data_IF_599795008642
#
_entry.id   IF_599795008642
#
_cell.length_a   1.000
_cell.length_b   1.000
_cell.length_c   1.000
_cell.angle_alpha   90.00
_cell.angle_beta   90.00
_cell.angle_gamma   90.00
#
_symmetry.space_group_name_H-M   'P 1'
#
loop_
_entity.id
_entity.type
_entity.pdbx_description
1 polymer ?
#
# COMPACT_ATOMS: atom_id res chain seq x y z
N UNK A 1 59.20 33.29 -15.18
CA UNK A 1 59.10 34.17 -14.10
C UNK A 1 57.21 33.81 -13.93
N UNK A 2 57.24 33.14 -12.63
CA UNK A 2 55.86 32.44 -12.44
C UNK A 2 55.33 33.67 -11.50
N UNK A 3 54.44 34.66 -11.98
CA UNK A 3 54.19 35.75 -11.11
C UNK A 3 53.36 35.67 -9.87
N UNK A 4 54.33 36.30 -9.04
CA UNK A 4 53.44 36.36 -7.28
C UNK A 4 52.03 36.85 -7.55
N UNK A 5 51.02 36.16 -7.50
CA UNK A 5 49.19 36.46 -7.41
C UNK A 5 49.18 36.91 -6.11
N UNK A 6 49.19 38.22 -6.09
CA UNK A 6 48.75 38.69 -4.95
C UNK A 6 47.83 38.25 -3.73
N UNK A 7 48.32 37.89 -2.75
CA UNK A 7 47.85 37.40 -1.73
C UNK A 7 46.45 37.77 -1.04
N UNK A 8 46.46 39.01 -1.54
CA UNK A 8 44.83 39.73 -1.26
C UNK A 8 44.20 39.69 -2.21
N UNK A 9 44.45 39.46 -3.22
CA UNK A 9 43.30 39.23 -4.44
C UNK A 9 42.73 38.11 -4.58
N UNK A 10 43.79 36.85 -3.93
CA UNK A 10 43.24 35.75 -3.85
C UNK A 10 42.44 35.37 -3.13
N UNK A 11 42.79 35.84 -1.83
CA UNK A 11 41.42 35.68 -0.57
C UNK A 11 40.01 36.57 -1.22
N UNK A 12 40.28 37.65 -1.89
CA UNK A 12 38.82 38.38 -2.18
C UNK A 12 38.01 37.63 -3.27
N UNK A 13 38.93 36.76 -4.45
CA UNK A 13 38.41 35.65 -4.91
C UNK A 13 37.67 34.52 -4.58
N UNK A 14 38.04 33.93 -3.30
CA UNK A 14 37.65 32.76 -2.71
C UNK A 14 36.57 33.33 -1.21
N UNK A 15 36.59 34.64 -1.07
CA UNK A 15 35.50 35.47 -0.91
C UNK A 15 34.45 35.39 -1.09
N UNK A 16 34.51 35.82 -2.59
CA UNK A 16 33.39 36.12 -3.62
C UNK A 16 32.72 34.83 -4.38
N UNK A 17 33.67 33.67 -4.04
CA UNK A 17 33.06 32.10 -4.78
C UNK A 17 32.24 31.81 -3.75
N UNK A 18 32.90 31.76 -2.61
CA UNK A 18 32.13 31.58 -1.13
C UNK A 18 31.08 31.89 -1.29
N UNK A 19 30.70 33.94 -1.20
CA UNK A 19 29.25 34.16 -0.96
C UNK A 19 28.62 33.80 -2.30
N UNK A 20 28.84 33.69 -3.66
CA UNK A 20 28.32 33.07 -4.32
C UNK A 20 27.62 31.77 -4.15
N UNK A 21 28.33 30.98 -3.90
CA UNK A 21 28.17 29.93 -3.13
C UNK A 21 26.81 29.34 -2.63
N UNK A 22 27.06 30.38 -1.29
CA UNK A 22 25.72 30.25 -0.53
C UNK A 22 24.70 31.08 -0.72
N UNK A 23 24.75 32.17 -1.67
CA UNK A 23 23.45 32.34 -2.33
C UNK A 23 22.81 31.78 -3.25
N UNK A 24 23.78 31.04 -4.09
CA UNK A 24 22.61 29.39 -4.66
C UNK A 24 22.57 28.98 -3.78
N UNK A 25 23.35 28.37 -3.23
CA UNK A 25 21.79 27.68 -1.75
C UNK A 25 21.08 27.81 -0.81
N UNK A 26 20.98 29.10 -0.66
CA UNK A 26 20.24 29.87 0.03
C UNK A 26 18.99 30.03 -1.14
N UNK A 27 19.56 30.31 -2.10
CA UNK A 27 18.21 30.41 -3.46
C UNK A 27 17.24 29.70 -3.42
N UNK A 28 18.23 27.95 -3.78
CA UNK A 28 17.81 27.11 -4.34
C UNK A 28 17.03 26.33 -2.59
N UNK A 29 17.18 26.27 -1.69
CA UNK A 29 16.33 26.11 -0.35
C UNK A 29 15.41 27.27 -0.65
N UNK A 30 15.36 28.47 -0.55
CA UNK A 30 14.54 29.14 -0.43
C UNK A 30 13.31 28.63 -1.49
N UNK A 31 13.74 28.43 -2.89
CA UNK A 31 13.17 28.23 -4.05
C UNK A 31 12.37 26.73 -3.53
N UNK A 32 12.74 25.81 -3.05
CA UNK A 32 12.51 24.86 -2.72
C UNK A 32 11.28 24.86 -1.44
N UNK A 33 11.55 25.72 -0.14
CA UNK A 33 10.49 26.37 0.95
C UNK A 33 9.20 26.63 0.14
N UNK A 34 9.40 27.08 -0.92
CA UNK A 34 8.28 28.29 -1.48
C UNK A 34 7.19 27.22 -2.56
N UNK A 35 8.08 26.18 -3.30
CA UNK A 35 7.39 25.53 -3.82
C UNK A 35 7.03 24.18 -3.16
N UNK A 36 7.13 23.92 -2.01
CA UNK A 36 6.18 23.04 -0.90
C UNK A 36 5.59 23.74 -0.76
N UNK A 37 5.27 25.01 -0.14
CA UNK A 37 4.66 26.02 0.29
C UNK A 37 3.43 26.42 0.26
N UNK A 38 3.62 26.46 -1.46
CA UNK A 38 2.71 26.81 -2.43
C UNK A 38 2.12 25.45 -3.07
N UNK A 39 2.75 24.36 -2.39
CA UNK A 39 2.14 22.77 -2.80
C UNK A 39 2.38 22.96 -4.59
N UNK A 40 3.00 23.27 -5.07
CA UNK A 40 3.42 23.17 -6.67
C UNK A 40 4.68 21.72 -6.80
N UNK A 41 4.79 21.04 -5.39
CA UNK A 41 5.20 19.57 -5.31
C UNK A 41 3.83 18.61 -5.06
N UNK A 42 3.04 19.05 -5.28
CA UNK A 42 1.69 18.13 -5.13
C UNK A 42 1.23 17.38 -6.04
N UNK A 43 1.50 16.21 -6.43
CA UNK A 43 1.23 15.45 -7.85
C UNK A 43 0.02 14.52 -6.95
N UNK A 44 -1.47 15.06 -8.19
CA UNK A 44 -2.38 14.37 -7.80
C UNK A 44 -2.71 12.96 -7.50
N UNK A 45 -1.82 12.21 -7.76
CA UNK A 45 -1.98 10.81 -7.95
C UNK A 45 -2.05 10.46 -9.69
N UNK A 46 -1.86 9.19 -10.36
CA UNK A 46 -2.33 8.89 -10.92
C UNK A 46 -3.53 7.76 -10.94
N UNK A 47 -4.45 8.04 -11.96
CA UNK A 47 -5.65 6.64 -11.75
C UNK A 47 -4.60 5.53 -12.34
N UNK A 48 -4.93 4.61 -11.70
CA UNK A 48 -4.70 2.94 -12.93
C UNK A 48 -5.24 2.34 -13.65
N UNK A 49 -4.51 1.93 -15.14
CA UNK A 49 -4.82 1.41 -16.00
C UNK A 49 -5.76 1.15 -15.77
N UNK A 50 -5.72 0.24 -14.96
CA UNK A 50 -6.56 -1.49 -14.62
C UNK A 50 -8.26 -0.59 -13.52
N UNK A 51 -8.51 0.77 -13.50
CA UNK A 51 -9.49 1.33 -12.62
C UNK A 51 -11.00 1.14 -13.23
N UNK A 52 -10.60 0.94 -14.81
CA UNK A 52 -12.17 0.23 -14.87
C UNK A 52 -12.74 -1.25 -14.67
N UNK A 53 -11.71 -1.93 -14.34
CA UNK A 53 -11.81 -3.34 -14.18
C UNK A 53 -12.25 -3.31 -12.75
N UNK A 54 -11.36 -2.71 -11.91
CA UNK A 54 -11.86 -2.54 -10.49
C UNK A 54 -13.13 -2.09 -10.05
N UNK A 55 -13.81 -1.48 -10.86
CA UNK A 55 -15.00 -0.94 -10.49
C UNK A 55 -16.02 -1.93 -10.85
N UNK A 56 -15.46 -2.57 -12.42
CA UNK A 56 -16.86 -3.87 -12.55
C UNK A 56 -16.29 -4.71 -11.16
N UNK A 57 -15.02 -5.11 -10.87
CA UNK A 57 -15.03 -6.20 -9.78
C UNK A 57 -16.01 -5.92 -8.29
N UNK A 58 -16.18 -4.57 -8.15
CA UNK A 58 -16.79 -3.84 -7.25
C UNK A 58 -18.53 -4.25 -7.42
N UNK A 59 -18.61 -4.50 -8.16
CA UNK A 59 -20.08 -4.79 -8.63
C UNK A 59 -20.87 -6.32 -8.36
N UNK A 60 -18.64 -6.81 -8.68
CA UNK A 60 -19.54 -8.26 -8.35
C UNK A 60 -20.14 -9.12 -7.32
N UNK A 61 -21.13 -9.51 -6.89
CA UNK A 61 -21.64 -9.98 -5.65
C UNK A 61 -20.68 -11.40 -5.08
N UNK A 62 -20.05 -10.99 -4.39
CA UNK A 62 -19.24 -12.25 -3.77
C UNK A 62 -19.86 -12.89 -2.29
N UNK A 63 -20.67 -12.29 -1.29
CA UNK A 63 -21.37 -12.73 -0.36
C UNK A 63 -22.09 -14.06 -0.83
N UNK A 64 -21.95 -15.00 0.11
CA UNK A 64 -22.90 -16.09 -0.05
C UNK A 64 -23.91 -15.63 0.82
N UNK A 65 -24.89 -15.86 0.48
CA UNK A 65 -26.46 -15.30 0.62
C UNK A 65 -26.85 -15.86 2.33
N UNK A 66 -27.76 -15.37 2.88
CA UNK A 66 -28.55 -16.78 3.98
C UNK A 66 -29.07 -17.00 3.54
N UNK A 67 -30.10 -17.26 2.19
CA UNK A 67 -30.64 -17.68 1.39
C UNK A 67 -30.30 -18.72 0.20
N UNK A 68 -28.98 -18.61 0.58
CA UNK A 68 -28.10 -19.75 -0.26
C UNK A 68 -28.04 -21.31 0.00
N UNK A 69 -28.54 -22.25 -0.52
CA UNK A 69 -28.58 -23.55 -0.19
C UNK A 69 -27.50 -24.06 -0.11
N UNK A 70 -27.02 -25.32 0.77
CA UNK A 70 -25.78 -26.56 0.94
C UNK A 70 -25.89 -26.70 -0.56
N UNK A 71 -26.60 -26.81 -1.13
CA UNK A 71 -26.58 -27.10 -2.75
C UNK A 71 -25.36 -26.16 -3.50
N UNK A 72 -26.20 -24.83 -3.73
CA UNK A 72 -25.50 -23.86 -4.32
C UNK A 72 -23.99 -23.52 -3.95
N UNK A 73 -23.73 -23.23 -2.36
CA UNK A 73 -22.50 -23.47 -1.69
C UNK A 73 -21.63 -24.11 -2.41
N UNK A 74 -21.76 -25.68 -2.33
CA UNK A 74 -21.06 -26.43 -3.35
C UNK A 74 -20.72 -26.71 -4.21
N UNK A 75 -21.77 -26.26 -5.31
CA UNK A 75 -21.86 -25.92 -6.72
C UNK A 75 -20.55 -24.83 -7.05
N UNK A 76 -20.90 -23.80 -5.96
CA UNK A 76 -19.99 -22.57 -6.02
C UNK A 76 -18.46 -23.20 -5.58
N UNK A 77 -18.29 -23.96 -4.83
CA UNK A 77 -17.00 -24.33 -4.59
C UNK A 77 -16.45 -25.22 -5.61
N UNK A 78 -17.54 -26.31 -6.10
CA UNK A 78 -17.17 -27.09 -7.21
C UNK A 78 -16.02 -26.44 -8.26
N UNK A 79 -17.17 -25.28 -9.04
CA UNK A 79 -16.69 -24.47 -10.10
C UNK A 79 -15.73 -23.89 -9.62
N UNK A 80 -15.22 -23.34 -8.80
CA UNK A 80 -13.97 -22.45 -8.25
C UNK A 80 -12.81 -23.55 -8.16
N UNK A 81 -13.02 -24.33 -7.55
CA UNK A 81 -11.73 -25.62 -7.84
C UNK A 81 -11.23 -25.92 -9.39
N UNK A 82 -12.69 -26.04 -10.19
CA UNK A 82 -12.69 -25.90 -11.49
C UNK A 82 -11.70 -24.68 -12.24
N UNK A 83 -12.21 -23.98 -11.77
CA UNK A 83 -11.18 -23.00 -12.42
C UNK A 83 -9.87 -22.86 -12.29
N UNK A 84 -9.16 -23.10 -10.37
CA UNK A 84 -8.39 -23.31 -10.19
C UNK A 84 -7.51 -24.27 -10.96
N UNK A 85 -7.88 -25.27 -10.85
CA UNK A 85 -7.20 -26.24 -11.84
C UNK A 85 -6.74 -26.01 -13.25
N UNK A 86 -7.77 -25.26 -14.08
CA UNK A 86 -6.78 -24.78 -14.72
C UNK A 86 -5.88 -23.31 -14.69
N UNK A 87 -6.22 -22.94 -13.59
CA UNK A 87 -4.80 -21.57 -13.50
C UNK A 87 -4.22 -22.60 -13.17
N UNK A 88 -3.85 -23.95 -12.37
CA UNK A 88 -2.39 -24.72 -12.67
C UNK A 88 -1.75 -25.56 -13.39
N UNK A 89 -2.41 -25.44 -14.91
CA UNK A 89 -1.95 -25.69 -15.68
C UNK A 89 -1.13 -24.52 -16.07
N UNK A 90 -1.51 -23.21 -16.11
CA UNK A 90 -0.81 -22.59 -16.85
C UNK A 90 0.48 -21.69 -15.30
N UNK A 91 0.05 -21.32 -14.59
CA UNK A 91 0.65 -20.87 -13.38
C UNK A 91 0.24 -21.66 -12.01
N UNK A 92 1.08 -22.98 -11.60
CA UNK A 92 0.82 -23.76 -10.43
C UNK A 92 1.20 -23.34 -9.18
N UNK A 93 1.75 -22.14 -9.61
CA UNK A 93 2.53 -21.21 -8.15
C UNK A 93 1.39 -20.15 -7.33
N UNK A 94 0.93 -19.92 -8.48
CA UNK A 94 -0.53 -19.34 -8.17
C UNK A 94 -2.02 -19.80 -7.27
N UNK A 95 -1.89 -21.15 -8.38
CA UNK A 95 -2.62 -22.16 -8.11
C UNK A 95 -2.63 -22.23 -6.35
N UNK A 96 -1.67 -22.77 -6.07
CA UNK A 96 -1.27 -23.45 -4.77
C UNK A 96 -1.20 -22.24 -3.82
N UNK A 97 -0.78 -21.10 -4.11
CA UNK A 97 -1.29 -19.95 -3.13
C UNK A 97 -2.58 -19.69 -2.70
N UNK A 98 -3.59 -20.02 -3.47
CA UNK A 98 -5.06 -19.62 -3.39
C UNK A 98 -5.35 -20.89 -3.22
N UNK A 99 -5.00 -21.99 -3.13
CA UNK A 99 -5.56 -23.39 -2.42
C UNK A 99 -4.92 -23.30 -1.24
N UNK A 100 -3.68 -23.26 -0.72
CA UNK A 100 -3.38 -22.28 1.00
C UNK A 100 -4.07 -22.05 1.28
N UNK A 101 -4.48 -20.55 1.29
CA UNK A 101 -5.17 -19.45 1.42
C UNK A 101 -6.47 -19.90 1.78
N UNK A 102 -7.27 -20.49 0.93
CA UNK A 102 -8.50 -21.29 0.91
C UNK A 102 -8.28 -22.72 2.01
N UNK A 103 -7.60 -22.92 2.39
CA UNK A 103 -7.39 -24.35 3.17
C UNK A 103 -7.10 -23.83 4.71
N UNK A 104 -6.74 -22.65 4.57
CA UNK A 104 -6.84 -21.84 6.18
C UNK A 104 -7.81 -21.32 6.57
N UNK A 105 -8.24 -20.27 5.39
CA UNK A 105 -9.79 -19.55 6.24
C UNK A 105 -10.88 -19.79 5.90
N UNK A 106 -11.27 -20.75 4.92
CA UNK A 106 -12.25 -21.56 4.20
C UNK A 106 -13.20 -20.14 4.06
N UNK A 107 -12.91 -19.46 3.28
CA UNK A 107 -13.25 -18.41 3.05
C UNK A 107 -13.92 -18.39 1.51
N UNK A 108 -14.80 -18.57 0.57
CA UNK A 108 -14.79 -19.12 -0.78
C UNK A 108 -15.36 -17.77 -1.25
N UNK A 109 -15.79 -16.12 -0.72
CA UNK A 109 -15.77 -15.06 -1.20
C UNK A 109 -14.11 -14.35 -1.62
N UNK A 110 -13.69 -14.37 -0.71
CA UNK A 110 -12.07 -13.98 -0.22
C UNK A 110 -11.29 -15.00 -1.67
N UNK A 111 -11.54 -16.50 -1.53
CA UNK A 111 -10.75 -16.97 -2.74
C UNK A 111 -10.92 -16.78 -4.06
N UNK A 112 -12.37 -16.51 -4.45
CA UNK A 112 -13.09 -15.92 -5.68
C UNK A 112 -12.62 -14.54 -6.29
N UNK A 113 -12.18 -13.66 -5.10
CA UNK A 113 -11.32 -12.45 -5.23
C UNK A 113 -10.08 -12.28 -5.61
N UNK A 114 -9.55 -13.36 -4.64
CA UNK A 114 -7.96 -14.43 -5.11
C UNK A 114 -7.91 -14.54 -6.58
N UNK A 115 -8.68 -15.58 -7.18
CA UNK A 115 -8.78 -15.78 -8.48
C UNK A 115 -9.01 -14.71 -9.32
N UNK A 116 -10.10 -13.52 -9.09
CA UNK A 116 -10.54 -13.04 -10.19
C UNK A 116 -9.69 -11.71 -10.04
N UNK A 117 -8.06 -11.71 -9.48
CA UNK A 117 -7.01 -10.42 -9.11
C UNK A 117 -5.96 -11.47 -10.67
N UNK A 118 -6.11 -12.27 -10.14
CA UNK A 118 -5.21 -13.52 -11.28
C UNK A 118 -5.79 -13.62 -12.72
N UNK A 119 -7.01 -13.71 -12.69
CA UNK A 119 -7.84 -13.69 -14.00
C UNK A 119 -8.00 -12.70 -14.90
N UNK A 120 -7.84 -11.01 -14.58
CA UNK A 120 -7.74 -9.86 -14.73
C UNK A 120 -6.09 -9.80 -15.49
N UNK A 121 -5.20 -10.40 -14.85
CA UNK A 121 -3.73 -10.28 -15.69
C UNK A 121 -3.33 -11.72 -16.74
N UNK A 122 -4.75 -12.11 -16.82
CA UNK A 122 -4.39 -13.28 -18.18
C UNK A 122 -5.75 -13.12 -18.85
N UNK A 123 -6.28 -11.98 -18.86
CA UNK A 123 -7.52 -11.85 -20.14
C UNK A 123 -7.09 -11.94 -21.35
N UNK A 124 -5.86 -11.29 -21.42
CA UNK A 124 -5.15 -11.55 -22.99
C UNK A 124 -4.90 -12.64 -23.32
N UNK A 125 -4.91 -13.44 -22.55
CA UNK A 125 -4.45 -14.79 -22.65
C UNK A 125 -5.23 -15.43 -23.62
N UNK A 126 -5.49 -15.21 -24.58
CA UNK A 126 -6.45 -16.27 -25.30
C UNK A 126 -6.95 -18.08 -24.95
N UNK A 127 -5.57 -18.98 -24.82
CA UNK A 127 -5.50 -20.04 -24.81
C UNK A 127 -6.38 -20.30 -23.34
N UNK A 128 -5.89 -19.41 -22.15
CA UNK A 128 -6.43 -19.65 -20.49
C UNK A 128 -7.96 -19.39 -20.85
N UNK A 129 -8.37 -18.05 -21.69
CA UNK A 129 -9.93 -17.45 -21.73
C UNK A 129 -10.60 -18.53 -22.41
N UNK A 130 -9.49 -19.46 -23.19
CA UNK A 130 -10.60 -20.82 -24.19
C UNK A 130 -10.58 -21.66 -23.17
N UNK A 131 -9.95 -22.17 -22.30
CA UNK A 131 -9.94 -23.67 -21.25
C UNK A 131 -10.83 -23.26 -20.09
N UNK A 132 -10.32 -21.73 -19.79
CA UNK A 132 -11.97 -21.16 -18.97
C UNK A 132 -12.91 -21.39 -18.96
N UNK A 133 -13.54 -20.70 -20.38
CA UNK A 133 -14.76 -21.00 -20.45
C UNK A 133 -15.51 -22.53 -21.24
N UNK A 134 -14.50 -23.39 -21.26
CA UNK A 134 -15.24 -24.72 -21.46
C UNK A 134 -15.40 -25.22 -19.70
N UNK A 135 -15.37 -24.55 -18.96
CA UNK A 135 -15.61 -25.09 -17.79
C UNK A 135 -16.63 -25.86 -17.17
N UNK A 136 -17.59 -26.47 -17.61
CA UNK A 136 -18.93 -27.09 -17.48
C UNK A 136 -18.85 -28.06 -16.14
N UNK A 137 -18.30 -28.35 -16.01
CA UNK A 137 -18.04 -29.77 -15.21
C UNK A 137 -16.43 -30.15 -15.15
N UNK A 138 -16.12 -30.66 -13.45
CA UNK A 138 -14.87 -30.88 -13.19
C UNK A 138 -14.25 -32.23 -13.75
N UNK A 139 -13.09 -32.19 -14.52
CA UNK A 139 -13.13 -33.23 -15.28
C UNK A 139 -11.61 -33.60 -14.91
N UNK A 140 -10.98 -34.49 -14.48
CA UNK A 140 -9.41 -34.76 -14.14
C UNK A 140 -8.59 -34.16 -15.36
N UNK A 141 -7.46 -33.44 -14.93
CA UNK A 141 -6.57 -32.87 -16.16
C UNK A 141 -5.72 -33.63 -16.19
N UNK A 142 -4.64 -34.12 -17.02
CA UNK A 142 -3.40 -34.04 -16.76
C UNK A 142 -2.62 -32.77 -16.83
N UNK A 143 -1.52 -32.70 -16.04
CA UNK A 143 -0.92 -31.28 -15.40
C UNK A 143 0.38 -31.18 -16.35
N UNK A 144 0.51 -30.53 -17.51
CA UNK A 144 1.28 -30.08 -18.55
C UNK A 144 3.03 -29.90 -17.31
N UNK A 145 4.08 -30.84 -17.78
CA UNK A 145 5.34 -30.29 -16.79
C UNK A 145 5.82 -29.74 -17.42
N UNK A 146 6.23 -28.21 -16.98
CA UNK A 146 7.10 -26.93 -17.96
C UNK A 146 7.27 -26.15 -16.88
N UNK A 147 8.40 -25.15 -17.26
CA UNK A 147 9.21 -24.15 -16.71
C UNK A 147 8.48 -23.19 -16.13
N UNK A 148 7.26 -22.88 -16.26
CA UNK A 148 6.13 -22.07 -15.26
C UNK A 148 6.02 -22.43 -14.41
N UNK A 149 6.78 -23.57 -13.40
CA UNK A 149 6.43 -23.82 -12.36
C UNK A 149 6.75 -22.87 -11.08
N UNK A 150 7.79 -21.74 -11.38
CA UNK A 150 8.26 -21.10 -10.58
C UNK A 150 8.09 -19.31 -10.40
N UNK A 151 7.36 -18.86 -11.49
CA UNK A 151 7.12 -17.64 -11.74
C UNK A 151 5.92 -17.28 -11.11
N UNK A 152 5.75 -16.42 -10.15
CA UNK A 152 4.49 -15.53 -9.93
C UNK A 152 4.09 -14.96 -10.77
N UNK A 153 2.44 -14.83 -11.01
CA UNK A 153 2.14 -14.25 -12.54
C UNK A 153 2.03 -12.61 -12.37
N UNK A 154 2.02 -11.92 -10.59
CA UNK A 154 2.35 -10.95 -10.22
C UNK A 154 3.77 -10.93 -10.41
N UNK A 155 4.35 -10.16 -11.38
CA UNK A 155 5.97 -10.12 -12.00
C UNK A 155 6.55 -9.68 -11.00
N UNK A 156 6.15 -8.38 -10.37
CA UNK A 156 7.10 -7.53 -9.18
C UNK A 156 7.33 -8.64 -8.34
N UNK A 157 7.10 -9.25 -7.85
CA UNK A 157 6.58 -10.56 -6.79
C UNK A 157 7.56 -12.07 -7.38
N UNK A 158 8.47 -11.75 -8.56
CA UNK A 158 9.47 -12.55 -8.86
C UNK A 158 10.85 -11.48 -9.02
N UNK A 159 10.85 -10.44 -8.08
CA UNK A 159 12.30 -9.63 -7.89
C UNK A 159 13.14 -9.75 -6.75
N UNK A 160 14.40 -9.33 -6.87
CA UNK A 160 14.61 -10.06 -5.11
C UNK A 160 14.44 -9.23 -4.18
N UNK A 161 14.08 -7.30 -4.79
CA UNK A 161 13.67 -6.53 -4.00
C UNK A 161 12.19 -7.35 -2.91
N UNK A 162 11.70 -7.93 -3.57
CA UNK A 162 10.53 -8.78 -2.96
C UNK A 162 10.58 -9.67 -2.31
N UNK A 163 11.53 -10.56 -2.14
CA UNK A 163 11.78 -11.43 -1.38
C UNK A 163 13.07 -10.95 0.14
N UNK A 164 13.47 -9.97 -0.18
CA UNK A 164 14.17 -9.09 0.82
C UNK A 164 12.69 -8.12 1.42
N UNK A 165 12.09 -7.82 1.20
CA UNK A 165 10.88 -7.03 1.41
C UNK A 165 9.86 -7.97 2.60
N UNK A 166 9.47 -9.47 1.57
CA UNK A 166 8.73 -10.35 2.21
C UNK A 166 9.70 -10.64 3.75
N UNK A 167 11.08 -10.79 3.77
CA UNK A 167 11.85 -11.58 4.85
C UNK A 167 11.66 -10.38 5.67
N UNK A 168 11.51 -9.07 5.75
CA UNK A 168 11.57 -7.83 6.67
C UNK A 168 10.05 -8.32 7.17
N UNK A 169 9.10 -8.11 6.31
CA UNK A 169 7.70 -8.12 6.89
C UNK A 169 7.30 -9.39 7.94
N UNK A 170 8.08 -10.65 7.49
CA UNK A 170 7.72 -12.12 8.65
C UNK A 170 8.66 -11.47 10.18
N UNK A 171 9.62 -10.78 10.17
CA UNK A 171 10.37 -10.38 11.10
C UNK A 171 9.08 -9.39 12.36
N UNK A 172 8.24 -8.91 11.79
CA UNK A 172 7.14 -8.03 11.96
C UNK A 172 5.79 -8.57 12.23
N UNK A 173 5.97 -9.86 11.95
CA UNK A 173 4.71 -10.21 11.99
C UNK A 173 3.93 -10.16 13.52
N UNK A 174 4.32 -10.10 14.88
CA UNK A 174 4.00 -10.27 15.69
C UNK A 174 3.07 -8.39 16.18
N UNK A 175 4.25 -7.75 15.71
CA UNK A 175 3.85 -6.47 16.21
C UNK A 175 2.79 -6.17 14.95
N UNK A 176 2.53 -6.21 14.02
CA UNK A 176 1.44 -5.93 12.82
C UNK A 176 0.20 -6.51 13.39
N UNK A 177 0.34 -8.30 14.05
CA UNK A 177 -0.92 -8.44 14.56
C UNK A 177 -1.96 -8.16 15.96
N UNK A 178 -0.54 -7.42 16.64
CA UNK A 178 -0.97 -7.06 18.19
C UNK A 178 -1.54 -5.20 17.46
N UNK A 179 -1.23 -4.51 16.26
CA UNK A 179 -1.47 -3.94 16.33
C UNK A 179 -2.98 -4.25 15.08
N UNK A 180 -3.38 -5.18 14.83
CA UNK A 180 -4.36 -5.72 13.77
C UNK A 180 -5.55 -5.48 15.01
N UNK A 181 -5.43 -6.64 16.41
CA UNK A 181 -6.11 -6.45 17.21
C UNK A 181 -6.56 -5.21 18.05
N UNK A 182 -5.69 -4.11 18.27
CA UNK A 182 -6.44 -2.81 18.99
C UNK A 182 -6.72 -1.76 17.84
N UNK A 183 -6.64 -2.37 16.22
CA UNK A 183 -7.13 -1.19 14.98
C UNK A 183 -8.70 -1.46 14.94
N UNK A 184 -8.64 -2.77 14.63
CA UNK A 184 -9.34 -4.18 14.32
C UNK A 184 -8.98 -3.59 12.61
N UNK A 185 -8.45 -3.30 11.92
CA UNK A 185 -8.18 -3.40 10.29
C UNK A 185 -7.04 -4.57 10.65
N UNK A 186 -7.09 -5.53 9.48
CA UNK A 186 -6.66 -6.85 9.15
C UNK A 186 -5.19 -6.81 8.87
N UNK A 187 -4.38 -7.17 9.38
CA UNK A 187 -2.89 -7.51 8.80
C UNK A 187 -3.08 -7.27 7.69
N UNK A 188 -3.44 -8.06 6.69
CA UNK A 188 -3.16 -8.15 5.68
C UNK A 188 -3.14 -6.77 4.84
N UNK A 189 -4.12 -6.06 5.25
CA UNK A 189 -4.12 -4.91 4.84
C UNK A 189 -3.46 -3.48 5.05
N UNK A 190 -2.71 -3.33 6.09
CA UNK A 190 -1.54 -3.26 7.39
C UNK A 190 0.12 -3.48 5.98
N UNK A 191 0.04 -4.86 5.57
CA UNK A 191 0.94 -5.14 5.03
C UNK A 191 0.95 -4.60 3.68
N UNK A 192 -0.18 -4.35 3.04
CA UNK A 192 -0.45 -4.31 1.73
C UNK A 192 -0.33 -2.48 1.71
N UNK A 193 -0.43 -2.05 1.97
CA UNK A 193 0.44 -0.15 2.57
C UNK A 193 1.26 0.33 2.85
N UNK A 194 2.31 -1.29 3.56
CA UNK A 194 4.09 -1.22 3.75
C UNK A 194 4.67 -1.68 2.62
N UNK A 195 4.00 -2.25 1.94
CA UNK A 195 4.44 -3.21 0.45
C UNK A 195 4.29 -1.89 -0.25
N UNK A 196 3.58 -1.10 -0.64
CA UNK A 196 3.41 0.18 -1.73
C UNK A 196 4.53 1.12 -1.35
N UNK A 197 4.44 1.41 -0.31
CA UNK A 197 5.20 2.37 0.14
C UNK A 197 6.68 1.78 0.07
N UNK A 198 7.27 0.70 0.35
CA UNK A 198 8.56 0.33 0.55
C UNK A 198 9.09 -0.21 -0.90
N UNK A 199 8.10 -0.61 -1.81
CA UNK A 199 8.68 -0.74 -3.29
C UNK A 199 9.00 0.45 -3.88
N UNK A 200 7.80 1.50 -3.66
CA UNK A 200 8.24 2.25 -4.13
C UNK A 200 9.60 3.39 -3.96
N UNK A 201 9.95 2.66 -2.37
CA UNK A 201 11.37 3.67 -1.93
C UNK A 201 12.22 3.05 -2.77
N UNK A 202 12.54 1.91 -2.76
CA UNK A 202 13.36 0.62 -3.53
C UNK A 202 14.02 1.13 -4.64
N UNK A 203 12.70 1.69 -5.57
CA UNK A 203 12.86 2.15 -7.00
C UNK A 203 13.19 3.74 -7.06
N UNK A 204 13.15 4.60 -6.17
CA UNK A 204 13.57 5.98 -5.99
C UNK A 204 14.43 6.62 -5.35
N UNK A 205 15.52 7.29 -6.66
CA UNK A 205 16.69 8.48 -5.96
C UNK A 205 16.07 8.58 -4.70
N UNK A 206 15.13 9.01 -4.43
CA UNK A 206 14.72 10.05 -3.02
C UNK A 206 14.79 9.81 -1.70
N UNK A 207 15.60 8.24 -1.24
CA UNK A 207 16.69 7.56 -0.45
C UNK A 207 17.61 8.59 -0.46
N UNK A 208 18.65 8.53 -1.41
CA UNK A 208 19.62 9.07 -1.43
C UNK A 208 19.50 10.67 -0.55
N UNK A 209 18.04 11.21 -1.01
CA UNK A 209 17.68 12.67 -1.08
C UNK A 209 17.54 12.79 0.73
N UNK A 210 16.72 12.26 0.93
CA UNK A 210 16.45 11.80 2.36
C UNK A 210 17.51 11.91 3.55
N UNK A 211 18.11 11.08 3.20
CA UNK A 211 19.57 10.89 4.12
C UNK A 211 20.09 12.03 3.95
N UNK A 212 20.05 12.59 2.97
CA UNK A 212 20.69 13.97 2.71
C UNK A 212 20.34 15.01 3.75
N UNK A 213 19.08 15.22 3.51
CA UNK A 213 18.42 16.16 4.17
C UNK A 213 17.76 15.71 5.73
N UNK A 214 18.24 14.56 6.08
CA UNK A 214 18.07 14.45 7.53
C UNK A 214 18.35 15.33 8.63
N UNK A 215 20.12 15.32 8.02
CA UNK A 215 20.29 16.64 9.48
C UNK A 215 19.67 17.84 9.48
N UNK A 216 18.82 18.59 8.32
CA UNK A 216 17.97 19.19 8.29
C UNK A 216 16.55 19.67 9.31
N UNK A 217 16.30 19.65 10.52
CA UNK A 217 15.14 18.97 11.48
C UNK A 217 14.03 20.44 10.93
N UNK A 218 14.92 21.46 10.73
CA UNK A 218 13.60 22.23 10.51
C UNK A 218 12.85 22.44 9.28
N UNK A 219 13.45 21.26 7.89
CA UNK A 219 12.83 21.27 6.69
C UNK A 219 12.07 20.10 7.10
N UNK A 220 12.29 19.56 7.69
CA UNK A 220 11.47 17.74 8.29
C UNK A 220 10.06 17.96 8.04
N UNK A 221 10.06 19.13 9.70
CA UNK A 221 8.63 19.72 10.09
C UNK A 221 7.73 19.88 9.22
N UNK A 222 7.77 20.97 7.89
CA UNK A 222 7.34 21.77 7.30
C UNK A 222 7.45 20.80 5.98
N UNK A 223 8.52 20.24 5.19
CA UNK A 223 7.91 19.44 4.63
C UNK A 223 7.37 18.34 4.50
N UNK A 224 6.29 17.96 3.41
CA UNK A 224 5.63 16.79 3.70
C UNK A 224 6.42 15.23 3.25
N UNK A 225 7.55 14.94 4.05
CA UNK A 225 7.72 13.91 3.78
C UNK A 225 7.67 12.63 5.26
N UNK A 226 7.54 11.21 3.82
CA UNK A 226 7.29 10.01 4.71
C UNK A 226 7.81 10.03 5.93
N UNK A 227 7.24 9.54 6.95
CA UNK A 227 8.16 9.00 8.25
C UNK A 227 7.76 7.44 8.27
N UNK A 228 8.96 6.70 8.78
CA UNK A 228 8.86 5.23 8.70
C UNK A 228 8.81 4.26 7.78
N UNK A 229 8.64 3.07 8.74
CA UNK A 229 8.24 1.91 6.99
C UNK A 229 7.11 2.33 6.41
N UNK A 230 6.00 2.59 7.05
CA UNK A 230 4.36 3.21 6.09
C UNK A 230 4.39 3.91 5.60
N UNK A 231 5.35 4.98 6.05
CA UNK A 231 5.78 6.40 4.91
C UNK A 231 4.41 7.35 4.88
N UNK A 232 4.31 7.28 6.31
CA UNK A 232 3.36 7.93 7.17
C UNK A 232 3.83 9.53 6.83
N UNK A 233 3.35 10.92 6.43
CA UNK A 233 3.53 11.89 6.76
C UNK A 233 3.31 12.50 7.87
N UNK A 234 4.47 13.34 8.58
CA UNK A 234 3.68 13.91 9.83
C UNK A 234 2.25 15.12 10.03
N UNK A 235 2.20 15.39 8.75
CA UNK A 235 0.85 16.19 8.93
C UNK A 235 -0.32 14.88 8.78
N UNK A 236 -0.31 13.90 8.30
CA UNK A 236 -1.23 12.68 8.02
C UNK A 236 -1.49 11.60 10.00
N UNK A 237 0.03 12.20 10.58
CA UNK A 237 0.04 11.48 11.70
C UNK A 237 -1.16 12.80 12.93
N UNK A 238 -0.77 13.66 12.58
CA UNK A 238 -1.59 15.26 13.24
C UNK A 238 -2.87 14.80 13.03
N UNK A 239 -3.11 14.76 11.91
CA UNK A 239 -4.82 14.75 11.79
C UNK A 239 -5.14 13.27 12.31
N UNK A 240 -4.55 12.09 12.36
CA UNK A 240 -4.74 10.86 12.70
C UNK A 240 -5.01 11.22 14.25
N UNK A 241 -4.52 11.67 15.09
CA UNK A 241 -4.61 12.36 16.23
C UNK A 241 -5.69 12.73 16.27
N UNK A 242 -5.90 14.03 16.14
CA UNK A 242 -7.02 14.95 15.90
C UNK A 242 -8.70 14.58 15.74
N UNK A 243 -8.51 13.46 14.55
CA UNK A 243 -9.53 12.60 14.64
C UNK A 243 -9.99 11.66 15.31
N UNK A 244 -9.09 10.91 15.95
CA UNK A 244 -9.47 9.90 16.87
C UNK A 244 -10.04 10.52 18.34
N UNK A 245 -9.58 12.03 18.08
CA UNK A 245 -10.63 12.74 19.41
C UNK A 245 -11.95 13.67 19.20
N UNK A 246 -11.93 13.77 17.84
CA UNK A 246 -12.95 15.04 17.62
C UNK A 246 -14.43 14.24 16.83
N UNK A 247 -15.28 13.92 17.87
CA UNK A 247 -16.65 13.56 17.67
C UNK A 247 -17.58 14.19 16.81
N UNK A 248 -17.01 15.17 16.10
CA UNK A 248 -17.91 15.90 15.26
C UNK A 248 -16.97 15.34 13.86
N UNK A 249 -15.78 15.17 13.60
CA UNK A 249 -15.22 15.02 12.44
C UNK A 249 -15.61 13.38 11.97
N UNK A 250 -16.03 13.62 10.30
CA UNK A 250 -16.43 12.67 10.19
C UNK A 250 -15.35 11.17 9.78
N UNK A 251 -14.17 11.29 10.12
CA UNK A 251 -13.23 10.24 10.94
C UNK A 251 -13.04 9.54 11.69
N UNK A 252 -14.46 10.46 12.90
CA UNK A 252 -13.84 9.55 14.19
C UNK A 252 -14.45 8.47 14.39
N UNK A 253 -13.73 7.45 14.82
CA UNK A 253 -13.84 5.78 14.70
C UNK A 253 -14.77 5.68 16.06
N UNK A 254 -14.87 5.95 17.07
CA UNK A 254 -15.67 5.92 18.72
C UNK A 254 -14.30 5.85 19.65
N UNK A 255 -15.06 5.62 21.05
CA UNK A 255 -14.39 6.31 22.00
C UNK A 255 -13.44 5.30 22.11
N UNK A 256 -13.41 4.25 21.98
CA UNK A 256 -11.83 2.73 22.44
C UNK A 256 -10.93 3.36 21.59
N UNK A 257 -10.83 4.01 20.48
CA UNK A 257 -9.76 4.30 19.89
C UNK A 257 -9.39 5.68 20.04
N UNK A 258 -10.01 6.66 21.06
CA UNK A 258 -9.67 8.27 21.45
C UNK A 258 -7.96 8.32 22.07
N UNK A 259 -7.86 7.27 22.61
CA UNK A 259 -6.39 7.65 23.40
C UNK A 259 -5.09 6.09 23.37
N UNK A 260 -5.45 5.80 21.50
CA UNK A 260 -4.13 4.96 21.40
C UNK A 260 -2.78 5.51 20.70
N UNK A 261 -3.06 6.64 20.46
CA UNK A 261 -1.90 7.55 19.87
C UNK A 261 -1.64 8.73 20.85
N UNK A 262 -2.43 8.52 22.10
CA UNK A 262 -1.89 9.54 23.16
C UNK A 262 -0.25 9.23 23.72
N UNK A 263 0.27 10.85 23.95
CA UNK A 263 1.45 10.78 24.58
C UNK A 263 2.05 11.45 26.02
N UNK A 264 2.76 10.36 26.90
CA UNK A 264 2.68 10.46 27.83
C UNK A 264 3.10 12.10 28.59
N UNK A 265 3.91 12.72 27.97
CA UNK A 265 4.37 13.87 28.21
C UNK A 265 3.91 15.27 27.40
N UNK A 266 4.09 16.10 27.37
CA UNK A 266 4.12 17.54 26.74
C UNK A 266 4.27 17.92 25.48
N UNK A 267 5.84 17.56 25.54
CA UNK A 267 6.47 17.58 24.53
C UNK A 267 6.41 16.59 23.42
N UNK A 268 5.10 17.17 22.65
CA UNK A 268 4.69 16.10 21.02
C UNK A 268 5.07 15.81 20.14
N UNK A 269 5.83 16.74 19.60
CA UNK A 269 6.53 16.71 18.04
C UNK A 269 7.92 15.95 18.15
N UNK A 270 8.19 16.07 18.94
CA UNK A 270 9.88 15.25 18.90
C UNK A 270 9.31 13.64 19.31
N UNK A 271 8.58 13.56 20.10
CA UNK A 271 8.13 11.74 20.27
C UNK A 271 7.47 11.24 19.69
N UNK A 272 6.30 12.18 18.16
CA UNK A 272 5.89 11.84 17.51
C UNK A 272 7.02 11.45 16.31
N UNK A 273 7.66 12.01 15.88
CA UNK A 273 8.67 11.79 15.44
C UNK A 273 9.70 10.42 15.43
N UNK A 274 9.78 10.10 16.62
CA UNK A 274 10.68 9.39 17.43
C UNK A 274 9.76 7.92 17.06
N UNK A 275 8.68 8.16 17.32
CA UNK A 275 6.86 7.00 17.18
C UNK A 275 7.26 6.18 15.86
N UNK A 276 7.12 7.06 15.24
CA UNK A 276 7.12 7.00 13.57
C UNK A 276 8.42 6.50 12.87
N UNK A 277 9.62 7.20 13.36
CA UNK A 277 11.24 6.25 12.87
C UNK A 277 11.90 5.51 13.73
N UNK A 278 10.82 5.06 14.71
CA UNK A 278 11.62 3.70 15.58
C UNK A 278 12.23 2.71 14.53
N UNK A 279 13.74 2.59 13.98
CA UNK A 279 13.76 1.07 13.47
C UNK A 279 13.72 -0.26 14.47
N UNK A 280 13.74 -0.30 15.68
CA UNK A 280 13.76 -1.52 16.57
C UNK A 280 12.48 -1.81 16.48
N UNK A 281 11.55 -0.99 16.39
CA UNK A 281 9.91 -1.22 17.06
C UNK A 281 8.91 -0.64 16.04
N UNK A 282 8.18 -0.65 15.06
CA UNK A 282 7.62 -0.66 14.09
C UNK A 282 6.12 -0.20 14.63
N UNK A 283 5.54 -0.95 15.47
CA UNK A 283 4.18 -0.49 16.16
C UNK A 283 3.58 0.68 15.62
N UNK A 284 4.05 1.65 16.11
CA UNK A 284 3.55 3.04 16.26
C UNK A 284 3.12 3.50 14.53
N UNK A 285 4.16 3.24 13.66
CA UNK A 285 4.00 3.37 12.90
C UNK A 285 2.81 2.53 11.62
N UNK A 286 3.13 1.03 11.63
CA UNK A 286 1.79 0.48 11.77
C UNK A 286 0.60 0.56 11.99
N UNK A 287 1.03 1.45 13.70
CA UNK A 287 -0.64 1.73 14.45
C UNK A 287 -1.37 2.94 13.65
N UNK A 288 -0.73 3.86 13.12
CA UNK A 288 -0.92 5.34 12.41
C UNK A 288 -1.21 5.10 10.93
N UNK A 289 -0.72 4.13 10.36
CA UNK A 289 -1.24 3.39 9.24
C UNK A 289 -2.56 2.80 9.30
N UNK A 290 -3.29 1.86 10.14
CA UNK A 290 -4.34 1.18 10.34
C UNK A 290 -5.65 2.04 11.03
N UNK A 291 -4.88 3.10 11.77
CA UNK A 291 -6.21 4.18 12.07
C UNK A 291 -6.23 5.07 10.96
N UNK A 292 -5.48 5.48 10.64
CA UNK A 292 -5.60 6.47 8.89
C UNK A 292 -6.51 5.51 8.08
N UNK A 293 -6.19 4.20 7.84
CA UNK A 293 -7.28 3.08 6.87
C UNK A 293 -8.83 3.55 7.42
N UNK A 294 -9.06 3.15 8.87
CA UNK A 294 -10.06 2.89 9.51
C UNK A 294 -10.92 4.20 9.69
N UNK A 295 -10.36 5.32 9.74
CA UNK A 295 -10.89 6.33 9.83
C UNK A 295 -11.19 7.38 8.55
N UNK A 296 -10.38 6.73 7.52
CA UNK A 296 -11.23 6.85 5.50
C UNK A 296 -12.00 6.21 5.53
N UNK A 297 -12.33 4.76 5.73
CA UNK A 297 -13.22 3.90 5.52
C UNK A 297 -14.40 3.97 6.34
N UNK A 298 -14.25 4.81 7.94
CA UNK A 298 -15.67 5.27 8.59
C UNK A 298 -15.96 6.27 7.83
N UNK A 299 -15.23 7.78 7.36
CA UNK A 299 -15.89 9.04 6.85
C UNK A 299 -16.93 8.27 5.42
N UNK A 300 -16.80 7.02 4.88
CA UNK A 300 -17.11 6.62 3.47
C UNK A 300 -18.30 6.30 4.08
N UNK A 301 -18.32 4.99 5.34
CA UNK A 301 -19.59 4.61 5.64
C UNK A 301 -21.02 5.55 6.02
N UNK A 302 -20.12 6.62 6.70
CA UNK A 302 -21.02 7.62 7.38
C UNK A 302 -21.74 8.19 6.17
N UNK A 303 -20.91 8.38 4.71
CA UNK A 303 -21.52 8.97 3.58
C UNK A 303 -22.46 8.16 2.98
N UNK A 304 -22.78 6.88 3.44
CA UNK A 304 -23.24 6.26 2.93
C UNK A 304 -22.45 5.39 1.82
N UNK A 305 -21.43 5.29 1.40
CA UNK A 305 -20.45 4.29 0.64
C UNK A 305 -19.99 3.33 1.42
N UNK A 306 -19.47 1.87 0.81
CA UNK A 306 -18.57 1.13 1.31
C UNK A 306 -17.51 0.87 0.42
N UNK A 307 -16.35 0.57 1.06
CA UNK A 307 -15.28 0.35 0.36
C UNK A 307 -14.52 -0.27 1.33
N UNK A 308 -15.30 -1.00 2.66
CA UNK A 308 -14.65 -2.22 3.09
C UNK A 308 -13.60 -3.28 3.25
N UNK A 309 -14.21 -3.34 1.56
CA UNK A 309 -13.86 -4.58 1.11
C UNK A 309 -12.54 -4.44 -0.27
N UNK A 310 -12.31 -3.35 -0.62
CA UNK A 310 -11.65 -2.54 -1.56
C UNK A 310 -10.31 -2.42 -1.03
N UNK A 311 -9.01 -3.07 -1.15
CA UNK A 311 -7.85 -2.75 -0.61
C UNK A 311 -7.05 -1.82 -1.34
N UNK A 312 -7.71 -2.05 -2.50
CA UNK A 312 -7.06 -0.97 -3.83
C UNK A 312 -7.33 0.42 -3.55
N UNK A 313 -8.82 0.94 -3.06
CA UNK A 313 -9.39 2.31 -2.94
C UNK A 313 -8.60 2.41 -1.84
N UNK A 314 -8.93 1.92 -0.64
CA UNK A 314 -8.33 2.10 0.69
C UNK A 314 -6.86 2.53 0.97
N UNK A 315 -6.13 2.04 0.20
CA UNK A 315 -4.49 2.04 -0.27
C UNK A 315 -4.32 3.28 -1.04
N UNK A 316 -5.19 3.50 -1.90
CA UNK A 316 -4.77 4.67 -2.81
C UNK A 316 -5.72 5.66 -1.89
N UNK A 317 -6.25 5.47 -0.83
CA UNK A 317 -6.80 6.82 -0.20
C UNK A 317 -6.00 7.54 0.82
N UNK A 318 -5.34 6.27 1.84
CA UNK A 318 -4.28 6.37 2.01
C UNK A 318 -2.67 6.93 1.57
N UNK A 319 -2.35 6.83 0.76
CA UNK A 319 -1.35 7.22 -0.42
C UNK A 319 -1.73 8.57 -0.40
N UNK A 320 -2.76 9.23 -0.92
CA UNK A 320 -3.24 10.49 -1.49
C UNK A 320 -3.42 11.23 -0.04
N UNK A 321 -3.95 10.39 1.35
CA UNK A 321 -3.81 11.70 2.36
C UNK A 321 -5.68 12.02 2.53
N UNK A 322 -6.22 12.25 3.70
CA UNK A 322 -7.26 12.62 4.14
C UNK A 322 -7.81 13.38 3.01
N UNK A 323 -7.55 14.73 2.53
CA UNK A 323 -7.84 15.82 1.80
C UNK A 323 -8.68 15.39 0.30
N UNK A 324 -7.76 14.32 -0.11
CA UNK A 324 -8.39 13.58 -1.21
C UNK A 324 -9.80 13.08 -0.96
N UNK A 325 -9.71 12.12 0.34
CA UNK A 325 -10.30 11.35 0.70
C UNK A 325 -12.12 12.26 0.79
N UNK A 326 -12.75 12.02 -0.70
CA UNK A 326 -14.33 12.44 -0.72
C UNK A 326 -15.07 11.20 -0.99
N UNK A 327 -16.02 10.58 -0.01
CA UNK A 327 -17.06 9.38 -0.70
C UNK A 327 -18.16 10.19 -1.93
N UNK A 328 -17.89 8.77 -2.68
CA UNK A 328 -18.68 9.17 -4.05
C UNK A 328 -18.88 7.78 -4.57
N UNK A 329 -19.90 7.40 -5.24
CA UNK A 329 -19.87 6.52 -6.21
C UNK A 329 -19.09 6.33 -6.79
N UNK A 330 -18.47 4.57 -7.43
CA UNK A 330 -17.19 4.29 -8.48
C UNK A 330 -16.15 5.52 -7.92
N UNK A 331 -15.36 5.33 -6.83
CA UNK A 331 -13.88 5.75 -6.42
C UNK A 331 -12.89 5.25 -7.41
N UNK A 332 -11.86 5.74 -7.78
CA UNK A 332 -10.83 5.60 -8.79
C UNK A 332 -9.94 4.93 -7.77
N UNK A 333 -9.30 4.20 -8.73
CA UNK A 333 -8.09 3.57 -7.89
C UNK A 333 -6.71 3.90 -8.43
N UNK A 334 -5.68 4.15 -8.18
CA UNK A 334 -4.41 4.94 -8.21
C UNK A 334 -3.25 5.06 -7.24
N UNK A 335 -3.33 6.16 -7.23
CA UNK A 335 -1.93 6.68 -6.15
C UNK A 335 -0.77 7.18 -6.82
N UNK A 336 0.51 6.76 -6.05
CA UNK A 336 1.55 7.32 -6.53
C UNK A 336 2.30 6.29 -7.23
N UNK A 337 2.34 6.64 -8.85
CA UNK A 337 3.29 5.55 -9.80
C UNK A 337 4.53 5.02 -9.20
N UNK A 338 4.38 3.81 -9.45
CA UNK A 338 5.62 2.91 -8.88
C UNK A 338 6.28 2.14 -9.99
N UNK A 339 7.43 2.15 -10.45
CA UNK A 339 7.89 1.44 -11.89
C UNK A 339 8.81 0.55 -11.10
N UNK A 340 8.63 -1.07 -11.46
CA UNK A 340 9.64 -2.25 -11.27
C UNK A 340 9.29 -2.75 -12.17
N UNK A 341 10.79 -3.10 -12.98
CA UNK A 341 11.53 -3.99 -14.31
C UNK A 341 10.58 -3.40 -15.12
N UNK A 342 10.02 -1.70 -15.56
CA UNK A 342 9.83 -0.86 -16.67
C UNK A 342 8.05 -1.17 -16.72
N UNK A 343 7.79 -1.91 -15.66
CA UNK A 343 5.88 -2.01 -15.42
C UNK A 343 5.68 -1.13 -14.58
N UNK A 344 4.80 -0.31 -15.18
CA UNK A 344 4.52 1.05 -13.68
C UNK A 344 3.05 0.44 -13.84
N UNK A 345 3.06 0.55 -12.03
CA UNK A 345 1.72 0.89 -11.02
C UNK A 345 1.41 1.53 -10.04
N UNK A 346 0.39 1.65 -9.78
CA UNK A 346 -0.38 2.66 -8.64
C UNK A 346 -0.06 1.77 -7.54
N UNK A 347 0.16 2.79 -6.65
CA UNK A 347 -0.15 2.57 -4.84
C UNK A 347 -1.67 1.35 -4.88
N UNK A 348 -2.23 1.81 -5.49
CA UNK A 348 -3.89 1.21 -4.91
C UNK A 348 -3.60 -0.51 -5.80
N UNK A 349 -2.96 -0.35 -7.13
CA UNK A 349 -2.99 -1.92 -7.75
C UNK A 349 -1.45 -2.56 -7.37
N UNK A 350 -1.15 -2.34 -6.48
CA UNK A 350 0.20 -3.40 -5.95
C UNK A 350 -0.46 -3.69 -4.47
N UNK A 351 -1.32 -2.88 -3.95
CA UNK A 351 -2.26 -3.37 -2.81
C UNK A 351 -3.02 -4.09 -3.15
N UNK A 352 -4.00 -3.89 -4.36
CA UNK A 352 -4.86 -5.09 -4.68
C UNK A 352 -3.97 -6.22 -5.03
N UNK A 353 -3.09 -6.75 -5.81
CA UNK A 353 -2.03 -7.45 -6.13
C UNK A 353 -1.67 -8.48 -5.10
N UNK A 354 -0.97 -7.40 -4.24
CA UNK A 354 -0.70 -8.45 -2.74
C UNK A 354 -1.72 -9.02 -1.93
N UNK A 355 -3.27 -7.91 -1.39
CA UNK A 355 -3.97 -8.99 -1.23
C UNK A 355 -4.63 -10.00 -1.36
N UNK A 356 -4.51 -9.92 -2.94
CA UNK A 356 -5.44 -11.12 -3.76
C UNK A 356 -4.29 -12.02 -4.01
N UNK A 357 -3.09 -12.03 -3.63
CA UNK A 357 -2.29 -13.18 -4.63
C UNK A 357 -1.66 -14.27 -3.33
N UNK A 358 -2.59 -13.99 -1.95
CA UNK A 358 -2.22 -15.50 -1.70
C UNK A 358 -0.57 -15.88 -0.65
N UNK A 359 0.30 -14.78 -0.96
CA UNK A 359 1.79 -14.57 -0.89
C UNK A 359 1.34 -14.22 0.71
N UNK A 360 2.19 -14.89 1.85
CA UNK A 360 1.84 -14.43 3.24
C UNK A 360 0.55 -15.02 3.70
N UNK A 361 0.25 -15.70 3.09
CA UNK A 361 -1.43 -16.01 3.42
C UNK A 361 -1.52 -16.93 5.16
N UNK A 362 -0.34 -17.37 5.00
CA UNK A 362 -0.39 -18.12 6.32
C UNK A 362 -0.41 -17.36 7.28
N UNK A 363 0.25 -16.21 7.67
CA UNK A 363 1.09 -15.20 8.56
C UNK A 363 -0.08 -13.77 8.53
N UNK A 364 -0.43 -13.70 7.01
CA UNK A 364 -1.53 -12.39 7.25
C UNK A 364 -2.72 -13.22 6.19
N UNK A 365 -3.55 -14.02 6.91
CA UNK A 365 -5.14 -14.56 5.95
C UNK A 365 -5.68 -13.23 5.19
N UNK A 366 -5.87 -13.63 4.01
CA UNK A 366 -6.83 -13.29 3.40
C UNK A 366 -8.52 -13.33 3.66
N UNK A 367 -8.88 -12.05 4.24
CA UNK A 367 -10.51 -11.80 4.58
C UNK A 367 -11.00 -10.67 3.52
N UNK A 368 -12.30 -11.37 3.83
CA UNK A 368 -13.33 -10.78 2.68
C UNK A 368 -13.83 -9.17 2.87
N UNK A 369 -13.67 -9.03 4.16
CA UNK A 369 -14.04 -7.64 5.08
C UNK A 369 -12.50 -7.60 5.99
N UNK A 370 -12.17 -6.40 5.21
CA UNK A 370 -10.56 -5.59 5.71
C UNK A 370 -10.72 -5.29 7.30
N UNK A 371 -11.92 -5.08 7.51
CA UNK A 371 -12.37 -4.78 9.21
C UNK A 371 -13.21 -5.69 10.35
N UNK A 372 -12.50 -5.61 11.07
CA UNK A 372 -13.29 -6.82 12.05
C UNK A 372 -14.15 -5.57 13.49
#
# INVERSE_FOLDING_TARGET
MIGFIDKRKWLKILIYISLIAFALVGFVLTTVFFAVKLNLTKHGGSIDFNDRYFQKLSEKEYKISTSDSAYDISKRKALLYSKILVLNEFYPQNANLILNSFTHNQDIAATEKMFDALDLKLKDNKVYQEEISKINIPSPREIPNDSLKKHNLFVWMNTEEWQVLKASILKDEKVIDSVEKVSGVCSRMIVSVLIGEQIRLFHSNREAFKKWMQPLKILTTETKYSLGVTGIKEVTAIKTEKYLKDKKSPFYIGEKYEHLLNFPDSVIQNQRYIRLTNSKNHYYSYLYAALSIRQINEQWQKAGFTISQRPEVLATLFNLGYEVSKPKENPSVGGSRIIVNEKVYTFGSLAFEFYYSGELSKEFPVHFSIFK
#
